data_IF_636836876582
#
_entry.id   IF_636836876582
#
_cell.length_a   1.000
_cell.length_b   1.000
_cell.length_c   1.000
_cell.angle_alpha   90.00
_cell.angle_beta   90.00
_cell.angle_gamma   90.00
#
_symmetry.space_group_name_H-M   'P 1'
#
loop_
_entity.id
_entity.type
_entity.pdbx_description
1 polymer ?
#
# COMPACT_ATOMS: atom_id res chain seq x y z
N UNK A 1 5.94 1.00 12.84
CA UNK A 1 6.00 1.63 12.17
C UNK A 1 5.45 0.45 10.61
N UNK A 2 4.70 -0.03 11.10
CA UNK A 2 3.95 -0.56 9.97
C UNK A 2 2.31 -0.77 9.73
N UNK A 3 1.94 -0.32 11.10
CA UNK A 3 0.75 0.15 11.34
C UNK A 3 -0.20 1.57 10.87
N UNK A 4 -1.36 1.05 9.92
CA UNK A 4 -1.85 2.11 9.60
C UNK A 4 -2.50 3.49 10.43
N UNK A 5 -2.77 4.81 10.18
CA UNK A 5 -2.83 5.63 10.37
C UNK A 5 -4.18 6.10 11.36
N UNK A 6 -5.31 4.87 11.13
CA UNK A 6 -6.65 4.64 11.56
C UNK A 6 -6.12 3.35 13.32
N UNK A 7 -5.16 2.85 12.78
CA UNK A 7 -4.83 1.90 14.51
C UNK A 7 -4.42 2.42 15.50
N UNK A 8 -5.33 2.58 16.32
CA UNK A 8 -5.16 3.14 17.54
C UNK A 8 -5.87 4.30 17.99
N UNK A 9 -6.82 4.85 16.38
CA UNK A 9 -8.09 5.86 16.95
C UNK A 9 -8.92 4.95 17.30
N UNK A 10 -10.47 6.24 17.24
CA UNK A 10 -12.01 5.69 17.39
C UNK A 10 -12.24 4.85 16.35
N UNK A 11 -11.59 4.43 15.27
CA UNK A 11 -12.23 4.17 14.17
C UNK A 11 -12.48 2.73 14.16
N UNK A 12 -13.13 1.97 13.47
CA UNK A 12 -13.02 0.42 13.19
C UNK A 12 -12.04 0.15 12.63
N UNK A 13 -11.28 -1.17 13.28
CA UNK A 13 -10.13 -1.82 12.40
C UNK A 13 -10.40 -2.45 11.25
N UNK A 14 -10.40 -2.08 10.15
CA UNK A 14 -10.90 -2.88 8.90
C UNK A 14 -9.90 -3.57 8.23
N UNK A 15 -10.34 -4.95 7.34
CA UNK A 15 -8.75 -4.80 6.26
C UNK A 15 -8.35 -4.23 5.50
N UNK A 16 -8.88 -3.16 5.53
CA UNK A 16 -7.60 -1.72 4.90
C UNK A 16 -6.32 -1.38 5.72
N UNK A 17 -6.49 -1.96 7.10
CA UNK A 17 -5.02 -1.87 7.67
C UNK A 17 -4.12 -2.53 7.59
N UNK A 18 -4.54 -4.19 6.97
CA UNK A 18 -3.56 -5.15 6.41
C UNK A 18 -2.53 -4.84 5.13
N UNK A 19 -3.48 -4.31 4.18
CA UNK A 19 -3.12 -2.93 2.86
C UNK A 19 -2.32 -2.07 2.93
N UNK A 20 -2.65 -1.58 4.54
CA UNK A 20 -1.53 -0.56 4.55
C UNK A 20 -0.39 -0.85 4.98
N UNK A 21 0.01 -1.97 5.67
CA UNK A 21 1.01 -2.79 5.93
C UNK A 21 1.66 -3.48 4.83
N UNK A 22 1.08 -3.66 3.89
CA UNK A 22 1.42 -4.85 2.61
C UNK A 22 1.66 -3.56 1.86
N UNK A 23 1.53 -2.39 1.52
CA UNK A 23 2.18 -1.11 1.13
C UNK A 23 3.62 -0.65 1.61
N UNK A 24 3.73 -0.72 3.39
CA UNK A 24 4.67 -0.19 3.55
C UNK A 24 5.63 -1.15 3.53
N UNK A 25 5.49 -2.63 3.57
CA UNK A 25 6.62 -3.31 3.57
C UNK A 25 7.34 -3.79 2.18
N UNK A 26 6.10 -3.02 1.34
CA UNK A 26 6.33 -2.98 -0.72
C UNK A 26 7.39 -1.84 -0.61
N UNK A 27 7.27 -0.69 -0.34
CA UNK A 27 7.80 0.51 -0.04
C UNK A 27 9.37 0.02 -0.13
N UNK A 28 9.63 -0.66 1.56
CA UNK A 28 11.08 -0.86 2.22
C UNK A 28 11.64 -2.14 1.19
N UNK A 29 10.84 -2.72 0.71
CA UNK A 29 11.43 -3.94 -0.51
C UNK A 29 12.20 -3.41 -1.37
N UNK A 30 11.25 -2.27 -2.24
CA UNK A 30 11.56 -1.60 -3.27
C UNK A 30 12.58 -0.53 -2.98
N UNK A 31 12.90 0.25 -2.18
CA UNK A 31 13.52 1.11 -2.27
C UNK A 31 14.59 1.06 -1.22
N UNK A 32 14.53 -0.01 0.06
CA UNK A 32 15.36 -0.45 0.72
C UNK A 32 15.63 0.37 1.90
N UNK A 33 14.50 1.30 2.19
CA UNK A 33 14.11 1.99 3.16
C UNK A 33 12.65 2.44 3.65
N UNK A 34 12.44 2.10 4.77
CA UNK A 34 11.13 2.53 5.32
C UNK A 34 10.71 3.72 5.14
N UNK A 35 9.29 3.12 5.36
CA UNK A 35 8.75 4.79 5.18
C UNK A 35 8.67 6.12 5.85
N UNK A 36 8.81 5.59 7.50
CA UNK A 36 9.28 6.50 8.54
C UNK A 36 10.78 7.10 8.26
N UNK A 37 11.40 6.20 7.81
CA UNK A 37 12.70 7.34 7.31
C UNK A 37 12.50 8.13 6.42
N UNK A 38 11.90 7.66 5.46
CA UNK A 38 11.51 8.51 4.01
C UNK A 38 10.16 10.06 4.42
N UNK A 39 9.61 9.09 5.42
CA UNK A 39 8.80 10.16 5.80
C UNK A 39 8.38 10.30 7.38
N UNK A 40 8.90 11.20 7.91
CA UNK A 40 9.16 11.10 9.69
C UNK A 40 8.31 11.77 10.42
N UNK A 41 7.37 12.59 9.44
CA UNK A 41 6.53 12.84 9.73
C UNK A 41 4.77 12.29 9.49
N UNK A 42 5.04 11.51 9.03
CA UNK A 42 3.93 10.52 8.66
C UNK A 42 3.26 10.84 7.23
N UNK A 43 2.90 9.84 6.64
CA UNK A 43 1.89 9.98 5.14
C UNK A 43 0.60 10.68 5.87
N UNK A 44 0.27 11.90 5.03
CA UNK A 44 -0.79 12.54 5.26
C UNK A 44 -2.04 12.93 4.08
N UNK A 45 -3.08 13.13 3.86
CA UNK A 45 -4.07 13.26 2.95
C UNK A 45 -3.42 14.13 1.54
N UNK A 46 -2.16 14.86 1.83
CA UNK A 46 -1.68 15.68 0.84
C UNK A 46 0.02 15.25 0.86
N UNK A 47 0.87 14.17 1.31
CA UNK A 47 1.65 13.71 1.44
C UNK A 47 2.33 13.19 -0.43
N UNK A 48 2.79 13.31 -0.95
CA UNK A 48 3.57 12.76 -1.95
C UNK A 48 4.44 11.83 -1.43
N UNK A 49 4.14 10.29 -2.04
CA UNK A 49 5.58 9.37 -2.11
C UNK A 49 7.10 9.51 -2.37
N UNK A 50 8.12 9.85 -1.80
CA UNK A 50 9.41 10.20 -2.12
C UNK A 50 9.36 8.78 -2.80
N UNK A 51 9.43 8.47 -4.24
CA UNK A 51 10.09 7.23 -4.68
C UNK A 51 10.82 7.55 -5.80
N UNK A 52 11.77 6.46 -5.50
CA UNK A 52 13.23 6.71 -6.57
C UNK A 52 12.72 6.91 -7.85
N UNK A 53 14.01 7.08 -9.19
CA UNK A 53 13.74 7.03 -10.66
C UNK A 53 14.00 5.57 -10.91
N UNK A 54 14.48 4.85 -9.94
CA UNK A 54 14.26 3.14 -10.83
C UNK A 54 12.93 2.15 -10.38
N UNK A 55 12.23 2.75 -9.57
CA UNK A 55 11.31 2.12 -9.81
C UNK A 55 9.96 2.29 -10.61
N UNK A 56 9.60 1.29 -11.21
CA UNK A 56 8.72 1.07 -12.22
C UNK A 56 7.54 1.87 -12.13
N UNK A 57 6.89 2.44 -13.01
CA UNK A 57 5.32 3.03 -12.96
C UNK A 57 4.69 2.70 -12.35
N UNK A 58 4.41 1.03 -12.51
CA UNK A 58 3.47 0.05 -12.04
C UNK A 58 3.44 -0.02 -10.52
N UNK A 59 4.72 -0.20 -10.27
CA UNK A 59 5.43 -0.07 -8.79
C UNK A 59 4.85 1.32 -8.14
N UNK A 60 5.29 2.31 -8.84
CA UNK A 60 4.99 3.76 -7.87
C UNK A 60 3.23 3.67 -7.91
N UNK A 61 2.77 3.27 -8.65
CA UNK A 61 1.00 2.92 -8.85
C UNK A 61 0.38 2.37 -7.65
N UNK A 62 1.26 1.50 -7.33
CA UNK A 62 0.64 0.54 -6.44
C UNK A 62 0.55 0.94 -5.21
N UNK A 63 2.14 1.65 -4.58
CA UNK A 63 2.22 2.13 -3.58
C UNK A 63 1.83 3.41 -3.07
N UNK A 64 0.95 4.51 -4.57
CA UNK A 64 0.14 5.36 -3.95
C UNK A 64 -1.13 4.97 -3.48
N UNK A 65 -1.79 3.62 -4.45
CA UNK A 65 -3.14 3.54 -3.87
C UNK A 65 -3.41 2.97 -2.83
N UNK A 66 -2.30 2.05 -2.11
CA UNK A 66 -1.81 1.26 -1.16
C UNK A 66 -1.40 1.83 0.09
N UNK A 67 -0.86 2.78 -0.07
CA UNK A 67 -0.54 4.66 1.30
C UNK A 67 -1.38 5.48 0.86
N UNK A 68 -2.47 5.21 1.02
CA UNK A 68 -3.88 5.78 1.15
C UNK A 68 -3.60 6.52 2.80
N UNK A 69 -3.58 7.78 2.74
CA UNK A 69 -4.29 7.76 4.43
C UNK A 69 -5.72 7.55 4.76
N UNK A 70 -6.38 7.75 4.10
CA UNK A 70 -7.63 7.67 4.13
C UNK A 70 -7.96 6.18 3.90
N UNK A 71 -8.60 5.52 4.48
CA UNK A 71 -8.49 3.90 4.66
C UNK A 71 -9.52 3.49 3.30
N UNK A 72 -11.08 4.33 3.46
CA UNK A 72 -11.90 3.88 2.43
C UNK A 72 -11.22 4.29 0.84
N UNK A 73 -10.48 5.14 0.35
CA UNK A 73 -9.82 5.35 -0.52
C UNK A 73 -8.37 4.35 -1.20
N UNK A 74 -8.59 4.02 -0.05
CA UNK A 74 -7.37 2.65 -0.71
C UNK A 74 -7.66 1.53 -0.76
N UNK A 75 -6.73 1.29 -2.08
CA UNK A 75 -6.54 -0.21 -2.53
C UNK A 75 -6.89 -1.48 -2.04
N UNK A 76 -8.08 -1.84 -1.87
CA UNK A 76 -8.80 -3.56 -1.29
C UNK A 76 -9.64 -2.86 -0.24
N UNK A 77 -10.20 -1.53 -0.22
CA UNK A 77 -10.86 -1.11 0.96
C UNK A 77 -12.04 -1.05 0.33
N UNK A 78 -12.31 -1.39 -1.24
CA UNK A 78 -13.28 -1.22 -2.48
C UNK A 78 -14.39 -2.71 -2.06
N UNK A 79 -15.73 -2.32 -2.68
CA UNK A 79 -16.84 -3.98 -3.31
C UNK A 79 -15.66 -4.75 -3.55
N UNK A 80 -15.19 -5.26 -4.11
CA UNK A 80 -14.23 -5.99 -4.84
C UNK A 80 -12.50 -6.47 -4.07
N UNK A 81 -12.55 -5.77 -2.85
CA UNK A 81 -11.64 -5.90 -2.63
C UNK A 81 -10.12 -6.26 -2.90
N UNK A 82 -9.49 -7.66 -1.91
CA UNK A 82 -8.45 -8.21 -2.78
C UNK A 82 -8.22 -7.92 -4.32
N UNK A 83 -9.62 -8.66 -4.73
CA UNK A 83 -9.24 -8.84 -6.41
C UNK A 83 -9.36 -7.10 -7.08
N UNK A 84 -9.34 -6.35 -6.20
CA UNK A 84 -8.55 -4.91 -6.85
C UNK A 84 -7.07 -4.87 -6.89
N UNK A 85 -6.44 -5.35 -6.13
CA UNK A 85 -4.98 -5.68 -5.79
C UNK A 85 -4.37 -6.46 -6.43
N UNK A 86 -4.99 -7.91 -6.53
CA UNK A 86 -4.55 -8.71 -7.51
C UNK A 86 -4.76 -8.30 -9.36
N UNK A 87 -5.82 -7.69 -9.61
CA UNK A 87 -5.74 -6.96 -10.85
C UNK A 87 -4.71 -5.63 -11.09
N UNK A 88 -4.22 -4.84 -10.00
CA UNK A 88 -3.25 -4.11 -10.55
C UNK A 88 -1.76 -4.50 -11.39
N UNK A 89 -2.13 -3.77 -12.18
CA UNK A 89 -0.77 -4.18 -13.37
C UNK A 89 0.41 -4.43 -12.86
N UNK A 90 1.12 -3.82 -11.34
CA UNK A 90 2.01 -3.92 -10.72
C UNK A 90 2.19 -5.85 -11.10
N UNK A 91 1.20 -6.53 -10.99
CA UNK A 91 1.20 -8.33 -10.51
C UNK A 91 0.40 -8.91 -11.79
N UNK A 92 0.01 -8.11 -13.04
CA UNK A 92 -0.03 -8.82 -14.62
C UNK A 92 0.59 -9.73 -14.55
N UNK A 93 1.73 -10.22 -14.18
CA UNK A 93 2.63 -11.17 -14.55
C UNK A 93 2.18 -12.66 -13.55
N UNK A 94 1.59 -12.36 -12.70
CA UNK A 94 1.61 -13.71 -11.61
C UNK A 94 0.44 -14.34 -12.11
N UNK A 95 0.47 -15.40 -11.84
CA UNK A 95 -0.56 -16.53 -12.12
C UNK A 95 -1.10 -16.65 -10.70
N UNK A 96 -2.18 -16.01 -10.01
CA UNK A 96 -2.73 -16.49 -8.96
C UNK A 96 -3.24 -17.40 -8.88
N UNK A 97 -3.72 -18.48 -9.95
CA UNK A 97 -3.94 -19.42 -9.53
C UNK A 97 -2.75 -20.76 -9.57
N UNK A 98 -1.76 -20.79 -9.95
CA UNK A 98 -0.81 -21.56 -10.08
C UNK A 98 0.27 -21.06 -8.35
N UNK A 99 -0.10 -19.60 -7.88
CA UNK A 99 0.81 -19.68 -6.64
C UNK A 99 0.27 -20.00 -5.68
N UNK A 100 -1.33 -20.40 -5.26
CA UNK A 100 -2.37 -20.80 -4.38
C UNK A 100 -2.43 -22.58 -4.25
N UNK A 101 -1.51 -23.09 -5.01
CA UNK A 101 -1.79 -24.80 -4.94
C UNK A 101 -0.35 -24.59 -4.18
#
# INVERSE_FOLDING_TARGET
>A
MYCAPEVGVVFEETEACDWWSLGALLFELLTGTTVLECHPAGINTHTCLNLPDHISEEARSLLQQLLQFNSVERLGAGIAGVEDIKAHPFFATIDWTELSK
#
